data_IF_032069523929
#
_entry.id   IF_032069523929
#
_cell.length_a   1.000
_cell.length_b   1.000
_cell.length_c   1.000
_cell.angle_alpha   90.00
_cell.angle_beta   90.00
_cell.angle_gamma   90.00
#
_symmetry.space_group_name_H-M   'P 1'
#
loop_
_entity.id
_entity.type
_entity.pdbx_description
1 polymer ?
#
# COMPACT_ATOMS: atom_id res chain seq x y z
N UNK A 1 6.34 69.25 -28.08
CA UNK A 1 5.90 67.62 -28.41
C UNK A 1 7.20 66.77 -28.66
N UNK A 2 7.01 65.85 -27.21
CA UNK A 2 8.06 64.47 -27.19
C UNK A 2 7.73 64.26 -25.94
N UNK A 3 7.03 63.45 -25.50
CA UNK A 3 6.47 62.61 -24.90
C UNK A 3 7.45 61.09 -24.49
N UNK A 4 7.92 61.26 -23.34
CA UNK A 4 9.19 60.25 -23.10
C UNK A 4 8.44 59.62 -21.32
N UNK A 5 7.05 58.41 -22.13
CA UNK A 5 6.73 57.89 -20.54
C UNK A 5 7.77 56.70 -20.28
N UNK A 6 8.42 56.58 -18.81
CA UNK A 6 9.09 55.82 -18.07
C UNK A 6 7.70 54.78 -17.56
N UNK A 7 8.17 53.78 -18.24
CA UNK A 7 7.84 52.08 -17.44
C UNK A 7 8.29 51.79 -16.86
N UNK A 8 7.30 52.00 -15.54
CA UNK A 8 8.50 51.63 -13.91
C UNK A 8 7.94 50.23 -14.11
N UNK A 9 8.83 49.23 -14.23
CA UNK A 9 8.05 47.64 -14.18
C UNK A 9 8.00 47.28 -12.81
N UNK A 10 6.52 46.99 -11.90
CA UNK A 10 6.35 46.17 -10.79
C UNK A 10 6.73 44.91 -10.75
N UNK A 11 7.81 43.98 -9.97
CA UNK A 11 7.91 42.81 -9.91
C UNK A 11 7.05 42.93 -8.85
N UNK A 12 5.88 41.51 -9.46
CA UNK A 12 5.40 40.85 -8.61
C UNK A 12 6.01 39.54 -7.77
N UNK A 13 5.97 39.84 -6.27
CA UNK A 13 6.69 38.28 -5.54
C UNK A 13 5.27 38.02 -5.51
N UNK A 14 5.14 36.74 -6.20
CA UNK A 14 3.92 35.49 -5.75
C UNK A 14 5.03 34.53 -4.65
N UNK A 15 4.78 35.30 -3.68
CA UNK A 15 4.65 34.44 -2.15
C UNK A 15 3.86 32.97 -2.31
N UNK A 16 4.62 32.09 -2.40
CA UNK A 16 3.85 30.47 -2.68
C UNK A 16 3.54 30.17 -1.21
N UNK A 17 2.86 29.94 -0.96
CA UNK A 17 2.43 30.01 0.86
C UNK A 17 2.15 28.46 0.52
N UNK A 18 2.89 27.62 1.53
CA UNK A 18 3.28 26.67 1.61
C UNK A 18 1.89 25.82 2.34
N UNK A 19 1.49 25.15 1.75
CA UNK A 19 -0.09 24.42 2.32
C UNK A 19 0.63 23.81 3.23
N UNK A 20 0.44 24.08 4.77
CA UNK A 20 0.49 23.23 5.77
C UNK A 20 -0.77 22.23 5.57
N UNK A 21 -0.34 20.62 5.46
CA UNK A 21 -1.21 19.82 5.86
C UNK A 21 -2.08 19.97 7.23
N UNK A 22 -3.33 19.82 6.76
CA UNK A 22 -4.06 19.76 8.07
C UNK A 22 -3.77 18.63 9.31
N UNK A 23 -3.94 19.11 10.61
CA UNK A 23 -3.84 17.85 11.73
C UNK A 23 -4.51 17.20 11.35
N UNK A 24 -4.36 15.58 11.41
CA UNK A 24 -5.36 14.58 10.96
C UNK A 24 -5.83 14.62 12.86
N UNK A 25 -7.15 15.30 12.73
CA UNK A 25 -7.60 14.82 13.65
C UNK A 25 -8.09 13.67 13.84
N UNK A 26 -7.38 13.17 15.55
CA UNK A 26 -7.50 11.77 15.82
C UNK A 26 -9.17 11.90 15.96
N UNK A 27 -9.22 10.21 16.02
CA UNK A 27 -11.05 10.20 16.07
C UNK A 27 -11.61 10.49 17.40
N UNK A 28 -12.80 11.45 17.43
CA UNK A 28 -13.08 11.69 19.14
C UNK A 28 -13.18 10.36 19.87
N UNK A 29 -13.54 8.80 19.78
CA UNK A 29 -14.14 8.08 19.98
C UNK A 29 -12.61 7.70 20.67
N UNK A 30 -11.25 7.91 19.82
CA UNK A 30 -10.10 7.48 20.71
C UNK A 30 -9.80 8.36 21.23
N UNK A 31 -9.86 9.63 21.58
CA UNK A 31 -9.63 10.51 22.41
C UNK A 31 -10.60 10.75 23.77
N UNK A 32 -11.93 10.73 23.83
CA UNK A 32 -12.48 9.86 25.09
C UNK A 32 -11.89 8.83 25.65
N UNK A 33 -11.38 7.34 24.84
CA UNK A 33 -10.76 6.56 25.55
C UNK A 33 -9.47 6.97 26.45
N UNK A 34 -8.20 8.28 25.55
CA UNK A 34 -7.40 8.37 26.26
C UNK A 34 -7.45 9.53 27.13
N UNK A 35 -8.76 10.17 27.18
CA UNK A 35 -9.23 11.31 28.83
C UNK A 35 -8.96 10.47 29.71
N UNK A 36 -9.65 9.38 29.68
CA UNK A 36 -10.13 8.36 31.13
C UNK A 36 -8.37 7.71 31.56
N UNK A 37 -7.81 8.23 30.81
CA UNK A 37 -6.30 7.60 31.56
C UNK A 37 -6.03 9.25 32.94
N UNK A 38 -6.59 10.36 32.82
CA UNK A 38 -6.37 11.48 33.86
C UNK A 38 -7.37 11.31 34.92
N UNK A 39 -8.18 10.24 34.93
CA UNK A 39 -8.81 10.12 36.58
C UNK A 39 -8.24 9.64 37.08
N UNK A 40 -8.28 10.09 38.31
CA UNK A 40 -7.46 9.58 39.50
C UNK A 40 -8.20 7.97 40.59
N UNK A 41 -9.43 8.54 40.69
CA UNK A 41 -10.31 7.68 41.37
C UNK A 41 -10.41 6.07 40.37
N UNK A 42 -10.07 5.29 40.97
CA UNK A 42 -9.99 4.03 40.10
C UNK A 42 -11.19 3.57 39.69
N UNK A 43 -12.29 3.72 40.74
CA UNK A 43 -13.58 3.14 40.03
C UNK A 43 -14.41 4.38 38.97
N UNK A 44 -14.24 5.41 39.28
CA UNK A 44 -14.29 6.02 38.51
C UNK A 44 -13.88 5.96 36.97
N UNK A 45 -12.27 5.55 36.92
CA UNK A 45 -11.64 5.10 35.69
C UNK A 45 -12.06 4.18 35.10
N UNK A 46 -12.81 2.90 36.10
CA UNK A 46 -13.01 2.26 35.06
C UNK A 46 -14.65 2.36 34.33
N UNK A 47 -15.47 3.28 35.66
CA UNK A 47 -16.58 3.39 34.23
C UNK A 47 -16.35 3.99 33.21
N UNK A 48 -15.64 5.29 32.91
CA UNK A 48 -14.73 6.09 32.06
C UNK A 48 -14.53 5.10 30.70
N UNK A 49 -13.84 3.90 31.28
CA UNK A 49 -13.26 2.80 30.22
C UNK A 49 -14.21 2.26 29.71
N UNK A 50 -15.17 1.58 30.59
CA UNK A 50 -16.42 1.13 30.12
C UNK A 50 -17.27 1.52 28.89
N UNK A 51 -17.80 3.18 29.46
CA UNK A 51 -18.55 3.92 28.66
C UNK A 51 -17.88 4.16 27.32
N UNK A 52 -16.92 4.23 27.24
CA UNK A 52 -15.64 4.78 26.39
C UNK A 52 -15.29 3.17 25.05
N UNK A 53 -15.41 2.33 25.92
CA UNK A 53 -15.31 1.36 25.00
C UNK A 53 -16.70 0.44 24.44
N UNK A 54 -17.81 0.89 24.94
CA UNK A 54 -18.83 0.66 24.57
C UNK A 54 -19.35 1.81 22.91
N UNK A 55 -18.81 2.82 23.79
CA UNK A 55 -19.25 3.62 22.33
C UNK A 55 -18.16 3.68 21.26
N UNK A 56 -16.75 2.94 21.66
CA UNK A 56 -16.16 2.76 20.30
C UNK A 56 -16.88 1.47 19.66
N UNK A 57 -17.36 0.26 20.52
CA UNK A 57 -17.95 -0.85 19.37
C UNK A 57 -19.45 -0.49 19.18
N UNK A 58 -20.02 0.54 19.10
CA UNK A 58 -20.98 1.23 18.85
C UNK A 58 -20.53 1.37 17.68
N UNK A 59 -19.46 2.53 17.47
CA UNK A 59 -19.12 3.19 16.27
C UNK A 59 -18.35 2.32 15.21
N UNK A 60 -17.84 0.97 15.90
CA UNK A 60 -16.92 -0.16 15.05
C UNK A 60 -18.10 -0.67 14.08
N UNK A 61 -19.64 -0.71 14.79
CA UNK A 61 -20.57 -1.83 14.22
C UNK A 61 -21.39 -0.91 13.47
N UNK A 62 -21.34 0.30 13.22
CA UNK A 62 -22.03 1.04 12.63
C UNK A 62 -21.42 1.21 11.31
N UNK A 63 -19.87 1.61 11.53
CA UNK A 63 -19.08 1.56 10.33
C UNK A 63 -18.18 3.30 10.68
N UNK A 64 -18.57 4.10 11.49
CA UNK A 64 -18.11 4.67 11.74
C UNK A 64 -16.42 4.65 12.11
N UNK A 65 -15.80 3.52 12.52
CA UNK A 65 -14.84 3.40 12.98
C UNK A 65 -14.49 2.11 11.87
N UNK A 66 -13.60 2.17 11.37
CA UNK A 66 -12.92 0.63 10.97
C UNK A 66 -11.28 0.67 11.99
N UNK A 67 -11.64 -0.48 12.66
CA UNK A 67 -10.46 -0.66 13.42
C UNK A 67 -9.48 -2.11 11.89
N UNK A 68 -8.44 -2.20 11.32
CA UNK A 68 -7.46 -2.56 10.72
C UNK A 68 -6.67 -3.25 11.14
N UNK A 69 -6.38 -4.32 11.03
CA UNK A 69 -5.81 -5.41 11.73
C UNK A 69 -4.01 -5.03 10.29
N UNK A 70 -2.42 -4.89 11.15
CA UNK A 70 -1.44 -4.87 10.16
C UNK A 70 -1.59 -6.14 9.65
N UNK A 71 -1.75 -6.94 10.14
CA UNK A 71 -1.10 -8.42 9.26
C UNK A 71 -2.13 -8.31 7.93
N UNK A 72 -3.30 -8.17 8.34
CA UNK A 72 -4.54 -8.59 7.35
C UNK A 72 -4.03 -7.90 6.17
N UNK A 73 -3.48 -6.59 6.25
CA UNK A 73 -3.11 -4.96 5.62
C UNK A 73 -2.24 -5.92 4.87
N UNK A 74 -1.21 -6.64 4.73
CA UNK A 74 0.19 -6.98 4.15
C UNK A 74 -0.24 -8.11 3.82
N UNK A 75 -1.15 -8.99 4.12
CA UNK A 75 -1.91 -10.39 3.23
C UNK A 75 -2.34 -10.55 2.54
N UNK A 76 -3.49 -8.79 2.41
CA UNK A 76 -4.02 -8.28 1.66
C UNK A 76 -3.00 -7.40 -0.06
N UNK A 77 -2.46 -6.99 0.74
CA UNK A 77 -1.41 -6.58 -0.41
C UNK A 77 -0.72 -7.40 -0.87
N UNK A 78 0.15 -8.39 -0.68
CA UNK A 78 0.48 -9.75 -1.10
C UNK A 78 -0.48 -10.31 -2.37
N UNK A 79 -1.73 -10.38 -1.65
CA UNK A 79 -2.60 -10.87 -2.41
C UNK A 79 -2.95 -9.94 -3.75
N UNK A 80 -2.52 -8.72 -3.55
CA UNK A 80 -2.87 -7.48 -4.23
C UNK A 80 -1.53 -7.41 -5.38
N UNK A 81 -0.85 -7.63 -5.27
CA UNK A 81 0.77 -7.28 -5.61
C UNK A 81 0.91 -7.91 -6.83
N UNK A 82 1.29 -7.02 -7.92
CA UNK A 82 1.29 -6.68 -9.52
C UNK A 82 0.12 -6.51 -10.12
N UNK A 83 -1.28 -6.16 -8.88
CA UNK A 83 -2.54 -5.42 -9.78
C UNK A 83 -2.05 -3.93 -10.29
N UNK A 84 -2.49 -3.28 -10.91
CA UNK A 84 -2.44 -2.10 -10.84
C UNK A 84 -3.63 -1.20 -10.05
N UNK A 85 -3.99 -1.11 -9.14
CA UNK A 85 -4.58 -0.65 -8.09
C UNK A 85 -4.04 1.06 -8.32
N UNK A 86 -5.92 1.75 -8.21
CA UNK A 86 -5.42 3.00 -7.58
C UNK A 86 -5.28 3.56 -6.59
N UNK A 87 -3.85 4.01 -6.49
CA UNK A 87 -3.33 4.59 -4.67
C UNK A 87 -4.26 4.87 -4.17
N UNK A 88 -4.66 3.62 -2.61
CA UNK A 88 -6.24 4.42 -1.74
C UNK A 88 -5.03 4.98 -0.76
N UNK A 89 -4.89 6.70 -0.50
CA UNK A 89 -4.10 7.14 0.37
C UNK A 89 -4.44 7.10 1.78
N UNK A 90 -6.09 6.99 1.70
CA UNK A 90 -6.73 6.95 2.90
C UNK A 90 -6.57 5.77 3.62
N UNK A 91 -6.28 4.38 3.09
CA UNK A 91 -6.08 3.15 4.08
C UNK A 91 -5.16 2.87 4.11
N UNK A 92 -3.89 3.65 3.93
CA UNK A 92 -2.42 3.34 4.20
C UNK A 92 -2.04 4.47 4.80
N UNK A 93 -2.51 5.41 5.56
CA UNK A 93 -1.91 6.15 6.48
C UNK A 93 -1.25 7.31 5.99
N UNK A 94 -0.95 8.54 7.09
CA UNK A 94 -0.53 9.83 6.52
C UNK A 94 0.78 9.65 6.10
N UNK A 95 1.58 8.65 6.10
CA UNK A 95 2.57 8.57 5.88
C UNK A 95 3.00 7.63 4.85
N UNK A 96 1.77 7.07 4.28
CA UNK A 96 1.70 5.83 3.21
C UNK A 96 2.36 4.23 3.92
N UNK A 97 1.91 4.71 5.26
CA UNK A 97 3.21 3.88 5.91
C UNK A 97 2.45 2.34 6.38
N UNK A 98 2.47 1.45 5.30
CA UNK A 98 3.05 0.29 5.40
C UNK A 98 4.02 0.22 4.42
N UNK A 99 4.58 0.56 3.90
CA UNK A 99 5.62 0.22 3.24
C UNK A 99 5.48 -0.47 1.60
N UNK A 100 5.40 0.52 0.43
CA UNK A 100 5.44 0.14 -0.72
C UNK A 100 6.24 -1.70 -0.39
N UNK A 101 4.92 -2.86 -0.97
CA UNK A 101 5.52 -3.93 -1.19
C UNK A 101 6.20 -3.97 -2.35
N UNK A 102 7.68 -4.23 -1.75
CA UNK A 102 8.79 -4.50 -2.99
C UNK A 102 9.02 -5.69 -3.94
N UNK A 103 8.96 -6.74 -3.40
CA UNK A 103 8.43 -8.03 -3.48
C UNK A 103 7.95 -9.14 -2.81
N UNK A 104 6.99 -10.10 -3.13
CA UNK A 104 6.63 -10.96 -2.34
C UNK A 104 7.22 -12.42 -3.00
N UNK A 105 7.12 -13.28 -1.61
CA UNK A 105 7.57 -14.24 -1.74
C UNK A 105 6.86 -15.83 -1.72
N UNK A 106 6.89 -16.57 -2.31
CA UNK A 106 5.91 -17.79 -2.98
C UNK A 106 7.00 -18.81 -3.20
N UNK A 107 5.92 -19.75 -3.56
CA UNK A 107 6.70 -21.37 -4.30
C UNK A 107 5.66 -21.62 -5.45
N UNK A 108 6.73 -22.09 -6.43
CA UNK A 108 5.95 -22.64 -7.86
C UNK A 108 5.11 -23.51 -7.61
N UNK A 109 3.68 -23.51 -8.56
CA UNK A 109 3.09 -24.54 -8.71
C UNK A 109 2.91 -25.11 -9.53
N UNK A 110 3.31 -24.86 -10.80
CA UNK A 110 3.37 -24.79 -12.01
C UNK A 110 3.77 -23.61 -12.79
N UNK A 111 4.21 -24.57 -13.94
CA UNK A 111 4.91 -23.26 -14.80
C UNK A 111 4.59 -24.06 -16.68
N UNK A 112 3.78 -23.33 -17.71
CA UNK A 112 3.30 -23.54 -18.49
C UNK A 112 4.03 -22.85 -20.07
N UNK A 113 4.07 -23.52 -21.02
CA UNK A 113 4.84 -22.46 -22.21
C UNK A 113 3.13 -22.12 -22.63
N UNK A 114 2.98 -21.06 -22.95
CA UNK A 114 1.73 -20.16 -24.29
C UNK A 114 2.02 -20.03 -25.76
N UNK A 115 1.67 -19.96 -26.34
CA UNK A 115 1.72 -19.47 -27.82
C UNK A 115 2.45 -18.23 -27.57
N UNK A 116 3.40 -18.60 -28.48
CA UNK A 116 4.73 -17.43 -28.92
C UNK A 116 6.22 -17.77 -27.60
N UNK A 117 5.77 -19.12 -27.22
CA UNK A 117 7.26 -19.62 -26.33
C UNK A 117 7.69 -18.44 -25.57
N UNK A 118 6.13 -18.41 -24.55
CA UNK A 118 6.41 -17.18 -23.10
C UNK A 118 5.65 -18.00 -22.31
N UNK A 119 6.34 -18.08 -21.34
CA UNK A 119 5.95 -18.58 -20.03
C UNK A 119 4.88 -18.23 -18.91
N UNK A 120 3.98 -19.23 -18.80
CA UNK A 120 3.06 -18.36 -17.82
C UNK A 120 2.96 -19.58 -16.25
N UNK A 121 3.60 -19.00 -15.25
CA UNK A 121 3.94 -19.21 -13.98
C UNK A 121 2.66 -19.00 -13.19
N UNK A 122 2.31 -19.95 -12.18
CA UNK A 122 1.60 -19.91 -11.77
C UNK A 122 1.92 -20.33 -10.15
N UNK A 123 1.83 -19.46 -8.73
CA UNK A 123 2.47 -19.76 -7.88
C UNK A 123 1.41 -20.35 -6.74
N UNK A 124 1.98 -20.53 -5.48
CA UNK A 124 1.08 -21.50 -4.42
C UNK A 124 0.02 -20.38 -3.86
N UNK A 125 0.40 -19.00 -3.80
CA UNK A 125 -0.34 -18.25 -3.50
C UNK A 125 -1.89 -17.89 -4.92
N UNK A 126 -1.64 -18.53 -5.41
CA UNK A 126 -3.09 -18.30 -6.53
C UNK A 126 -2.49 -17.38 -7.70
N UNK A 127 -1.33 -16.51 -7.43
CA UNK A 127 -0.95 -15.19 -8.48
C UNK A 127 -0.46 -16.03 -9.99
N UNK A 128 -0.87 -15.57 -10.67
CA UNK A 128 -0.37 -16.00 -12.40
C UNK A 128 0.09 -14.97 -12.92
N UNK A 129 1.75 -15.34 -13.23
CA UNK A 129 2.44 -14.54 -13.88
C UNK A 129 2.86 -14.90 -15.45
N UNK A 130 2.69 -14.17 -16.37
CA UNK A 130 3.01 -14.25 -17.72
C UNK A 130 4.19 -13.21 -17.99
N UNK A 131 5.01 -14.26 -18.49
CA UNK A 131 6.49 -13.46 -19.60
C UNK A 131 6.32 -12.39 -20.08
N UNK A 132 6.93 -11.27 -20.19
CA UNK A 132 6.77 -10.44 -20.76
C UNK A 132 7.89 -9.65 -21.45
N UNK A 133 9.38 -10.30 -21.52
CA UNK A 133 10.46 -10.49 -22.43
C UNK A 133 10.44 -11.66 -23.28
N UNK A 134 11.36 -11.17 -24.17
CA UNK A 134 11.89 -12.64 -24.85
C UNK A 134 13.03 -13.64 -24.47
N UNK A 135 13.62 -13.14 -23.00
CA UNK A 135 14.47 -13.92 -22.25
C UNK A 135 13.76 -15.53 -21.83
N UNK A 136 15.18 -16.05 -22.98
CA UNK A 136 15.32 -17.48 -22.58
C UNK A 136 14.79 -18.15 -20.70
N UNK A 137 14.07 -18.53 -20.29
CA UNK A 137 13.86 -19.08 -19.01
C UNK A 137 14.74 -20.30 -18.77
N UNK A 138 15.37 -20.68 -18.18
CA UNK A 138 15.97 -22.27 -17.61
C UNK A 138 15.77 -22.10 -16.34
N UNK A 139 14.75 -23.28 -15.74
CA UNK A 139 14.74 -23.49 -14.52
C UNK A 139 14.01 -24.91 -14.26
N UNK A 140 14.11 -25.62 -13.47
CA UNK A 140 13.60 -26.65 -13.65
C UNK A 140 12.13 -26.53 -12.96
N UNK A 141 11.11 -27.47 -13.66
CA UNK A 141 9.88 -27.32 -13.54
C UNK A 141 9.05 -27.69 -12.53
N UNK A 142 9.43 -27.81 -11.74
CA UNK A 142 8.68 -28.81 -10.33
C UNK A 142 7.97 -28.30 -9.44
N UNK A 143 6.78 -28.09 -8.78
CA UNK A 143 5.84 -27.77 -7.89
C UNK A 143 6.73 -27.65 -6.58
N UNK A 144 6.76 -26.42 -5.62
CA UNK A 144 7.46 -25.98 -4.55
C UNK A 144 8.77 -25.39 -4.93
N UNK A 145 9.34 -25.21 -5.91
CA UNK A 145 10.28 -24.30 -6.16
C UNK A 145 10.36 -23.04 -5.36
N UNK A 146 11.14 -22.45 -4.56
CA UNK A 146 10.85 -21.03 -4.32
C UNK A 146 10.87 -19.69 -5.31
N UNK A 147 9.67 -18.85 -5.13
CA UNK A 147 9.49 -18.18 -6.41
C UNK A 147 9.83 -16.55 -5.13
N UNK A 148 10.02 -15.95 -6.19
CA UNK A 148 10.27 -14.42 -5.96
C UNK A 148 9.96 -13.45 -6.90
N UNK A 149 8.73 -12.94 -6.55
CA UNK A 149 8.44 -11.30 -7.60
C UNK A 149 8.84 -9.84 -7.11
N UNK A 150 9.36 -9.63 -7.78
CA UNK A 150 9.73 -8.28 -7.19
C UNK A 150 9.49 -7.02 -8.08
N UNK A 151 9.01 -5.90 -7.94
CA UNK A 151 8.99 -4.68 -8.48
C UNK A 151 9.85 -4.40 -10.03
N UNK A 152 9.66 -3.78 -10.98
CA UNK A 152 10.40 -3.34 -11.89
C UNK A 152 10.31 -1.96 -12.29
N UNK A 153 10.68 -1.46 -13.23
CA UNK A 153 10.67 -0.09 -14.07
C UNK A 153 8.92 -0.54 -14.84
N UNK A 154 8.08 0.46 -15.34
CA UNK A 154 6.97 0.52 -16.13
C UNK A 154 6.29 -0.10 -15.34
N UNK A 155 5.49 -0.25 -14.80
CA UNK A 155 4.68 -1.37 -13.99
C UNK A 155 4.82 -2.97 -14.32
N UNK A 156 5.60 -3.14 -14.80
CA UNK A 156 6.31 -5.06 -14.67
C UNK A 156 6.78 -5.00 -13.18
N UNK A 157 7.41 -6.88 -13.36
CA UNK A 157 7.67 -7.05 -12.86
C UNK A 157 8.88 -8.29 -12.88
N UNK A 158 10.04 -8.58 -11.93
CA UNK A 158 10.74 -9.71 -12.05
C UNK A 158 10.42 -11.04 -11.13
N UNK A 159 10.23 -11.98 -11.67
CA UNK A 159 9.89 -13.60 -11.31
C UNK A 159 11.32 -14.01 -11.39
N UNK A 160 11.78 -14.84 -9.93
CA UNK A 160 12.95 -15.96 -10.02
C UNK A 160 12.35 -17.24 -9.50
N UNK A 161 12.49 -17.72 -10.06
CA UNK A 161 12.27 -19.46 -9.35
C UNK A 161 13.40 -20.12 -9.14
N UNK A 162 13.60 -20.60 -8.02
CA UNK A 162 14.40 -21.37 -7.26
C UNK A 162 15.87 -20.86 -8.02
N UNK A 163 16.72 -21.14 -8.33
CA UNK A 163 18.27 -20.30 -9.01
C UNK A 163 17.77 -20.09 -10.31
N UNK A 164 17.10 -20.03 -10.80
CA UNK A 164 16.44 -19.29 -12.74
C UNK A 164 16.81 -17.86 -12.24
N UNK A 165 17.40 -17.43 -13.76
CA UNK A 165 17.28 -15.82 -13.63
C UNK A 165 16.14 -15.44 -13.69
N UNK A 166 16.09 -13.99 -13.62
CA UNK A 166 15.11 -12.73 -13.34
C UNK A 166 14.54 -13.02 -14.56
N UNK A 167 13.33 -13.52 -14.55
CA UNK A 167 12.36 -12.94 -16.23
C UNK A 167 11.43 -11.94 -15.95
N UNK A 168 11.22 -10.91 -17.14
CA UNK A 168 10.19 -9.88 -16.62
C UNK A 168 8.94 -10.77 -17.01
N UNK A 169 7.86 -10.38 -15.89
CA UNK A 169 6.32 -11.15 -16.16
C UNK A 169 5.79 -9.65 -15.51
N UNK A 170 4.27 -9.73 -15.99
CA UNK A 170 3.26 -9.01 -15.90
C UNK A 170 2.13 -10.19 -15.44
N UNK A 171 1.30 -9.87 -14.22
CA UNK A 171 0.26 -10.32 -13.38
C UNK A 171 -0.98 -10.49 -14.38
N UNK A 172 -1.78 -11.23 -14.40
CA UNK A 172 -2.84 -12.15 -15.11
C UNK A 172 -3.90 -11.65 -14.00
#
# INVERSE_FOLDING_TARGET
MSFLTGLAAMAAATTLSGQAALPQERPETLARLMACRSVADSTARLACYDAAAGALDTAERQGDVVVIDRAGVAETRRQLFGFEMPSLPRLFGPDGGGGDIESIESTLQSASLVGEGRWVFRLADGSVWRQIDSERVRFDNRPGEPARVRKASLGSFMLTVGGSRAVRVRRQ
#
